data_IF_176844209964
#
_entry.id   IF_176844209964
#
_cell.length_a   1.000
_cell.length_b   1.000
_cell.length_c   1.000
_cell.angle_alpha   90.00
_cell.angle_beta   90.00
_cell.angle_gamma   90.00
#
_symmetry.space_group_name_H-M   'P 1'
#
loop_
_entity.id
_entity.type
_entity.pdbx_description
1 polymer ?
#
# COMPACT_ATOMS: atom_id res chain seq x y z
N UNK A 1 9.32 7.33 -14.05
CA UNK A 1 9.08 6.56 -12.60
C UNK A 1 8.04 7.11 -11.92
N UNK A 2 7.73 6.49 -11.29
CA UNK A 2 6.40 6.45 -9.90
C UNK A 2 6.29 6.05 -8.62
N UNK A 3 6.76 6.60 -7.30
CA UNK A 3 6.20 5.59 -6.60
C UNK A 3 4.89 5.59 -6.19
N UNK A 4 4.48 4.38 -5.86
CA UNK A 4 2.94 4.07 -5.86
C UNK A 4 2.97 3.83 -4.53
N UNK A 5 2.21 4.80 -3.41
CA UNK A 5 2.39 4.23 -1.89
C UNK A 5 0.84 3.72 -1.75
N UNK A 6 0.66 2.80 -1.18
CA UNK A 6 -0.86 2.21 -0.73
C UNK A 6 -0.51 1.95 0.78
N UNK A 7 -1.46 2.16 1.04
CA UNK A 7 -2.29 2.24 2.94
C UNK A 7 -3.41 1.19 2.69
N UNK A 8 -3.51 0.25 2.83
CA UNK A 8 -4.65 -0.98 2.99
C UNK A 8 -4.78 -1.59 4.24
N UNK A 9 -5.67 -2.23 4.28
CA UNK A 9 -6.07 -2.68 5.57
C UNK A 9 -5.46 -4.43 5.78
N UNK A 10 -4.88 -4.61 6.65
CA UNK A 10 -3.64 -5.78 6.90
C UNK A 10 -4.06 -7.11 6.13
N UNK A 11 -5.17 -7.51 6.24
CA UNK A 11 -5.83 -8.93 5.44
C UNK A 11 -5.89 -8.44 4.13
N UNK A 12 -5.67 -7.76 3.35
CA UNK A 12 -5.69 -7.30 2.03
C UNK A 12 -4.13 -7.51 1.40
N UNK A 13 -3.46 -7.76 2.29
CA UNK A 13 -2.25 -7.57 1.40
C UNK A 13 -2.05 -9.00 0.44
N UNK A 14 -2.33 -10.08 1.03
CA UNK A 14 -1.61 -11.14 0.00
C UNK A 14 -2.59 -10.99 -1.60
N UNK A 15 -3.44 -10.47 -1.29
CA UNK A 15 -4.37 -10.53 -2.85
C UNK A 15 -4.10 -8.98 -3.22
N UNK A 16 -3.26 -8.53 -3.15
CA UNK A 16 -2.67 -7.34 -3.63
C UNK A 16 -1.77 -7.43 -4.17
N UNK A 17 -0.74 -8.05 -3.27
CA UNK A 17 0.47 -8.92 -4.17
C UNK A 17 0.68 -9.58 -5.07
N UNK A 18 -0.46 -10.71 -4.79
CA UNK A 18 -0.80 -11.62 -6.17
C UNK A 18 -0.93 -10.60 -7.27
N UNK A 19 -2.23 -9.78 -7.44
CA UNK A 19 -2.54 -9.45 -8.18
C UNK A 19 -1.82 -8.26 -8.71
N UNK A 20 -1.00 -7.70 -8.10
CA UNK A 20 0.29 -7.02 -8.79
C UNK A 20 1.57 -7.73 -9.20
N UNK A 21 1.76 -8.47 -8.95
CA UNK A 21 2.93 -9.65 -9.61
C UNK A 21 2.03 -10.10 -11.10
N UNK A 22 0.51 -10.23 -11.24
CA UNK A 22 0.26 -10.78 -12.26
C UNK A 22 0.02 -9.77 -13.05
N UNK A 23 0.31 -8.41 -13.23
CA UNK A 23 0.47 -7.52 -14.09
C UNK A 23 1.81 -6.83 -14.16
N UNK A 24 2.67 -7.60 -13.81
CA UNK A 24 4.48 -7.56 -13.96
C UNK A 24 5.19 -6.56 -12.78
N UNK A 25 4.51 -5.94 -12.01
CA UNK A 25 4.83 -5.43 -10.55
C UNK A 25 5.96 -6.53 -10.20
N UNK A 26 7.14 -6.20 -9.87
CA UNK A 26 8.12 -7.46 -9.47
C UNK A 26 8.61 -7.22 -8.13
N UNK A 27 9.05 -5.46 -7.90
CA UNK A 27 8.73 -5.42 -6.19
C UNK A 27 8.00 -4.39 -5.65
N UNK A 28 8.01 -4.90 -4.46
CA UNK A 28 6.88 -4.58 -3.26
C UNK A 28 7.47 -4.62 -1.74
N UNK A 29 7.44 -3.19 -1.36
CA UNK A 29 7.93 -3.75 -0.12
C UNK A 29 6.98 -3.01 0.64
N UNK A 30 6.46 -3.98 1.75
CA UNK A 30 4.95 -4.16 2.66
C UNK A 30 6.17 -3.03 3.98
N UNK A 31 5.22 -2.57 5.16
CA UNK A 31 5.37 -2.43 6.28
C UNK A 31 4.19 -2.00 7.13
N UNK A 32 4.52 -2.81 8.37
CA UNK A 32 3.36 -2.63 9.63
C UNK A 32 3.21 -1.15 9.68
N UNK A 33 2.28 -0.66 9.63
CA UNK A 33 2.15 0.79 10.15
C UNK A 33 0.50 0.82 10.96
N UNK A 34 0.36 1.92 11.28
CA UNK A 34 -0.72 2.00 12.27
C UNK A 34 -1.18 3.38 11.38
N UNK A 35 -2.45 3.45 11.36
CA UNK A 35 -3.25 4.63 10.84
C UNK A 35 -4.75 5.01 11.62
N UNK A 36 -4.76 6.56 11.66
CA UNK A 36 -5.79 7.38 12.15
C UNK A 36 -6.60 7.82 10.87
N UNK A 37 -7.66 7.77 10.99
CA UNK A 37 -8.40 8.32 9.68
C UNK A 37 -9.77 8.33 10.22
N UNK A 38 -10.60 8.32 8.96
CA UNK A 38 -11.65 8.50 9.54
C UNK A 38 -13.04 7.43 10.08
N UNK A 39 -12.31 6.35 9.75
CA UNK A 39 -13.15 4.87 10.96
C UNK A 39 -12.57 5.66 12.43
N UNK A 40 -11.80 6.69 12.90
CA UNK A 40 -11.47 6.79 13.90
C UNK A 40 -11.34 5.86 15.28
N UNK A 41 -10.70 4.59 14.92
CA UNK A 41 -10.64 3.50 15.55
C UNK A 41 -12.37 2.85 15.94
N UNK A 42 -12.18 2.08 16.90
CA UNK A 42 -13.30 1.82 17.80
C UNK A 42 -13.42 1.76 19.07
N UNK A 43 -14.89 1.13 19.38
CA UNK A 43 -14.60 1.63 21.05
C UNK A 43 -14.00 -0.26 21.46
N UNK A 44 -13.72 -0.78 22.21
CA UNK A 44 -13.42 -2.13 23.14
C UNK A 44 -13.66 -2.43 24.44
N UNK A 45 -14.34 -3.29 24.67
CA UNK A 45 -14.54 -3.67 26.10
C UNK A 45 -12.93 -4.21 26.58
N UNK A 46 -12.94 -3.89 27.71
CA UNK A 46 -11.63 -4.43 28.57
C UNK A 46 -11.91 -4.22 30.11
N UNK A 47 -12.17 -5.56 30.64
CA UNK A 47 -12.39 -5.23 32.26
C UNK A 47 -13.62 -4.83 32.91
N UNK A 48 -14.70 -4.20 31.34
CA UNK A 48 -15.88 -3.70 32.22
C UNK A 48 -15.70 -2.13 31.92
N UNK A 49 -14.68 -1.93 30.87
CA UNK A 49 -14.51 -0.40 30.93
C UNK A 49 -14.36 -0.36 29.43
N UNK A 50 -14.93 0.66 28.78
CA UNK A 50 -14.86 1.36 27.28
C UNK A 50 -13.54 1.98 26.92
N UNK A 51 -12.99 1.45 26.16
CA UNK A 51 -11.82 2.29 25.35
C UNK A 51 -11.49 2.26 23.91
N UNK A 52 -11.49 3.77 23.28
CA UNK A 52 -11.20 4.13 22.18
C UNK A 52 -10.07 3.90 21.28
N UNK A 53 -10.38 3.13 20.32
CA UNK A 53 -9.12 2.20 19.80
C UNK A 53 -8.53 3.87 18.62
N UNK A 54 -8.04 4.51 18.75
CA UNK A 54 -7.24 5.88 17.71
C UNK A 54 -6.75 5.26 16.37
N UNK A 55 -5.68 4.67 16.50
CA UNK A 55 -5.19 3.98 15.90
C UNK A 55 -5.22 2.69 15.40
N UNK A 56 -5.51 2.13 14.01
CA UNK A 56 -5.67 0.56 13.68
C UNK A 56 -4.37 0.22 12.68
N UNK A 57 -3.71 -0.90 13.10
CA UNK A 57 -3.12 -1.57 12.35
C UNK A 57 -3.59 -1.17 10.55
N UNK A 58 -2.21 -1.34 9.70
CA UNK A 58 -2.55 -0.99 8.38
C UNK A 58 -1.08 -1.66 7.76
N UNK A 59 -1.44 -1.84 6.59
CA UNK A 59 -0.12 -2.45 5.55
C UNK A 59 0.33 -0.98 4.65
N UNK A 60 1.61 -0.36 4.54
CA UNK A 60 1.82 0.12 3.92
C UNK A 60 2.87 0.00 2.73
N UNK A 61 2.55 -0.42 1.44
CA UNK A 61 3.22 -0.72 0.30
C UNK A 61 3.50 0.23 -0.38
N UNK A 62 5.00 0.06 -0.69
CA UNK A 62 5.79 0.94 -1.89
C UNK A 62 6.05 0.49 -3.25
N UNK A 63 5.89 0.76 -4.20
CA UNK A 63 5.75 0.35 -5.25
C UNK A 63 6.56 1.23 -6.48
N UNK A 64 7.54 0.91 -6.78
CA UNK A 64 8.30 1.82 -8.07
C UNK A 64 8.51 1.14 -9.24
N UNK A 65 7.44 2.16 -10.49
CA UNK A 65 7.04 1.43 -10.96
C UNK A 65 7.24 2.72 -12.19
N UNK A 66 7.44 1.94 -13.26
CA UNK A 66 7.70 2.91 -14.86
C UNK A 66 6.52 3.34 -14.59
N UNK A 67 6.53 4.74 -15.62
CA UNK A 67 4.88 5.30 -16.36
C UNK A 67 4.45 4.29 -17.15
N UNK A 68 4.29 3.56 -17.79
CA UNK A 68 3.45 3.04 -18.47
C UNK A 68 2.69 2.11 -17.65
N UNK A 69 2.73 1.68 -16.73
CA UNK A 69 2.81 1.10 -15.59
C UNK A 69 1.92 1.53 -14.53
N UNK A 70 2.05 2.83 -14.35
CA UNK A 70 1.46 3.47 -13.26
C UNK A 70 -0.35 3.23 -12.92
N UNK A 71 -0.65 3.53 -14.24
CA UNK A 71 -2.56 3.33 -14.37
C UNK A 71 -3.06 2.38 -13.74
N UNK A 72 -1.82 0.99 -14.49
CA UNK A 72 -2.59 -0.71 -14.18
C UNK A 72 -2.53 -1.01 -12.63
N UNK A 73 -1.26 -0.21 -12.34
CA UNK A 73 -0.95 -0.45 -11.00
C UNK A 73 -1.99 -0.04 -9.60
N UNK A 74 -2.14 1.37 -10.62
CA UNK A 74 -3.50 1.88 -9.56
C UNK A 74 -4.54 1.39 -9.54
N UNK A 75 -5.19 1.19 -10.62
CA UNK A 75 -6.43 0.20 -10.74
C UNK A 75 -6.25 -1.39 -10.35
N UNK A 76 -5.68 -1.80 -10.38
CA UNK A 76 -5.23 -3.24 -9.66
C UNK A 76 -5.75 -3.32 -8.17
N UNK A 77 -4.59 -2.35 -7.37
CA UNK A 77 -4.97 -2.02 -5.83
C UNK A 77 -6.04 -1.35 -5.73
N UNK A 78 -6.84 -0.37 -6.43
CA UNK A 78 -8.57 -0.07 -6.08
C UNK A 78 -9.52 -1.16 -6.32
N UNK A 79 -9.19 -2.62 -7.22
CA UNK A 79 -10.21 -2.97 -7.31
C UNK A 79 -9.98 -4.33 -6.27
N UNK A 80 -8.29 -4.68 -5.79
CA UNK A 80 -8.70 -5.81 -4.93
C UNK A 80 -8.61 -5.14 -3.75
N UNK A 81 -8.35 -4.43 -3.13
CA UNK A 81 -8.48 -3.57 -1.60
C UNK A 81 -9.22 -2.72 -1.24
N UNK A 82 -9.92 -2.58 -1.96
CA UNK A 82 -11.42 -1.86 -1.37
C UNK A 82 -12.39 -2.95 -1.27
N UNK A 83 -12.87 -2.94 0.04
CA UNK A 83 -14.19 -3.43 0.37
C UNK A 83 -15.19 -2.60 0.58
N UNK A 84 -15.85 -1.33 -0.12
CA UNK A 84 -16.43 -0.53 -0.04
C UNK A 84 -16.70 0.25 1.01
N UNK A 85 -15.98 -0.17 2.27
CA UNK A 85 -16.09 0.29 3.96
C UNK A 85 -15.11 1.35 4.19
N UNK A 86 -15.63 2.50 4.83
CA UNK A 86 -14.39 3.14 5.68
C UNK A 86 -13.29 2.04 6.25
N UNK A 87 -12.13 2.96 6.04
CA UNK A 87 -10.74 2.45 6.52
C UNK A 87 -10.26 1.39 5.14
N UNK A 88 -10.71 1.78 4.03
CA UNK A 88 -10.49 0.80 2.84
C UNK A 88 -8.67 1.37 2.43
N UNK A 89 -8.38 2.64 3.16
CA UNK A 89 -6.91 3.21 2.92
C UNK A 89 -6.95 4.75 1.58
N UNK A 90 -5.97 4.73 1.31
CA UNK A 90 -5.43 5.50 0.00
C UNK A 90 -4.58 5.18 -0.20
N UNK A 91 -4.32 5.64 -1.71
CA UNK A 91 -3.49 5.16 -2.49
C UNK A 91 -2.51 6.70 -2.99
N UNK A 92 -0.81 7.22 -2.87
CA UNK A 92 -0.05 7.93 -3.17
C UNK A 92 0.40 7.65 -3.84
N UNK A 93 0.33 9.22 -4.85
CA UNK A 93 1.43 8.87 -6.36
C UNK A 93 2.33 10.00 -5.87
N UNK A 94 3.54 9.63 -6.41
CA UNK A 94 4.76 10.47 -6.32
C UNK A 94 5.77 10.25 -7.43
N UNK A 95 6.73 11.71 -7.71
CA UNK A 95 7.44 10.93 -8.92
C UNK A 95 8.57 10.66 -8.36
N UNK A 96 9.17 10.01 -8.90
CA UNK A 96 10.59 8.92 -8.58
C UNK A 96 11.54 9.28 -9.54
N UNK A 97 12.71 10.19 -8.79
CA UNK A 97 13.41 11.35 -9.46
C UNK A 97 14.18 9.42 -10.41
N UNK A 98 14.85 9.16 -9.21
CA UNK A 98 15.85 7.95 -9.54
C UNK A 98 15.51 6.87 -8.92
N UNK A 99 16.06 5.48 -9.66
CA UNK A 99 16.18 4.20 -9.24
C UNK A 99 17.69 3.77 -8.83
N UNK A 100 18.21 2.99 -8.32
CA UNK A 100 19.54 2.71 -8.14
C UNK A 100 19.30 0.94 -7.89
N UNK A 101 19.68 0.42 -8.83
CA UNK A 101 19.72 -1.52 -7.93
C UNK A 101 21.45 -1.70 -7.48
N UNK A 102 20.74 -1.86 -5.75
CA UNK A 102 22.12 -2.07 -5.01
C UNK A 102 23.23 -3.41 -5.52
N UNK A 103 22.79 -4.46 -6.00
CA UNK A 103 23.76 -5.32 -7.11
C UNK A 103 24.36 -5.02 -7.77
N UNK A 104 23.78 -4.11 -9.08
CA UNK A 104 24.41 -4.41 -10.46
C UNK A 104 24.90 -2.51 -10.14
N UNK A 105 24.31 -1.75 -9.53
CA UNK A 105 24.47 -0.45 -10.14
C UNK A 105 23.35 0.16 -11.11
N UNK A 106 22.59 -0.66 -12.02
CA UNK A 106 21.58 -0.03 -13.02
C UNK A 106 20.89 1.04 -12.16
N UNK A 107 20.68 1.80 -12.82
CA UNK A 107 19.46 2.95 -12.55
C UNK A 107 18.83 3.69 -13.76
N UNK A 108 17.62 4.03 -13.55
CA UNK A 108 16.52 4.13 -13.64
C UNK A 108 15.71 3.19 -13.85
N UNK A 109 14.69 2.74 -15.16
CA UNK A 109 13.83 2.03 -15.42
C UNK A 109 14.11 0.36 -15.36
N UNK A 110 15.58 0.41 -15.61
CA UNK A 110 16.64 -0.92 -15.87
C UNK A 110 16.44 -1.26 -14.36
N UNK A 111 16.84 -0.67 -13.18
CA UNK A 111 16.58 -0.93 -11.38
C UNK A 111 15.12 -1.44 -11.39
N UNK A 112 14.01 -0.99 -11.97
CA UNK A 112 12.62 -1.47 -11.10
C UNK A 112 12.53 -2.85 -11.21
#
# INVERSE_FOLDING_TARGET
>A
MKLVIAVIKPFKLDEVREALSGIGVQGITATEVKGFGRQKGHTELYRGAEYVVDFLPKIKLEIAVDDDLVDNTINTILKTASTGKIGDGKIFVLELQEAIRVRTGEKGKEAL
#
